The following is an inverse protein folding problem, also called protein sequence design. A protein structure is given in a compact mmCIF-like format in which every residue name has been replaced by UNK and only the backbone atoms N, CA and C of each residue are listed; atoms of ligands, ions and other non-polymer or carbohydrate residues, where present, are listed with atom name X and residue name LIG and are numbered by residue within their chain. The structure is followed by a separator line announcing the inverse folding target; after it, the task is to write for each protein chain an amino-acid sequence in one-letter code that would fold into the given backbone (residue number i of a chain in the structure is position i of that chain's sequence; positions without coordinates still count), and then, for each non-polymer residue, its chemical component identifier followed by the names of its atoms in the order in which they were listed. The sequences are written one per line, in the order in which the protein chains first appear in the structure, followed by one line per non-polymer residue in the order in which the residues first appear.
data_IF_862153573387
#
_entry.id   IF_862153573387
#
_cell.length_a   1.000
_cell.length_b   1.000
_cell.length_c   1.000
_cell.angle_alpha   90.00
_cell.angle_beta   90.00
_cell.angle_gamma   90.00
#
_symmetry.space_group_name_H-M   'P 1'
#
loop_
_entity.id
_entity.type
_entity.pdbx_description
1 polymer ?
#
# COMPACT_ATOMS: atom_id res chain seq x y z
N UNK A 1 -17.83 -26.59 33.04
CA UNK A 1 -17.70 -26.13 31.84
C UNK A 1 -16.62 -25.82 31.45
N UNK A 2 -15.94 -26.62 30.57
CA UNK A 2 -14.63 -26.56 29.94
C UNK A 2 -14.13 -25.41 29.03
N UNK A 3 -13.81 -24.74 29.14
CA UNK A 3 -13.60 -23.04 28.06
C UNK A 3 -12.41 -23.83 27.54
N UNK A 4 -13.08 -24.03 26.33
CA UNK A 4 -12.22 -24.63 25.13
C UNK A 4 -11.48 -23.15 24.28
N UNK A 5 -10.17 -23.02 24.93
CA UNK A 5 -9.36 -22.26 24.12
C UNK A 5 -9.51 -21.96 22.58
N UNK A 6 -10.75 -21.26 21.98
CA UNK A 6 -10.53 -20.62 20.48
C UNK A 6 -8.93 -20.81 20.05
N UNK A 7 -8.40 -21.55 19.39
CA UNK A 7 -7.12 -21.20 18.36
C UNK A 7 -7.61 -20.69 16.88
N UNK A 8 -7.10 -19.02 16.89
CA UNK A 8 -7.83 -19.12 15.28
C UNK A 8 -6.94 -19.68 14.58
N UNK A 9 -7.61 -20.35 13.64
CA UNK A 9 -7.00 -21.22 12.58
C UNK A 9 -6.83 -20.15 11.82
N UNK A 10 -5.18 -20.33 11.55
CA UNK A 10 -4.57 -19.15 10.65
C UNK A 10 -5.40 -20.08 9.27
N UNK A 11 -6.02 -19.32 8.69
CA UNK A 11 -6.60 -19.44 6.99
C UNK A 11 -5.47 -18.53 6.32
N UNK A 12 -5.21 -19.76 5.43
CA UNK A 12 -4.49 -19.54 4.30
C UNK A 12 -4.82 -17.95 3.41
N UNK A 13 -5.72 -17.05 3.63
CA UNK A 13 -6.48 -16.19 3.26
C UNK A 13 -5.34 -14.75 4.72
N UNK A 14 -5.24 -14.90 5.34
CA UNK A 14 -4.62 -14.11 6.79
C UNK A 14 -3.62 -13.09 5.84
N UNK A 15 -2.27 -14.15 5.31
CA UNK A 15 -1.03 -13.08 4.81
C UNK A 15 -0.84 -12.31 3.74
N UNK A 16 -1.29 -10.73 3.93
CA UNK A 16 -0.87 -9.99 2.55
C UNK A 16 -0.19 -10.06 1.81
N UNK A 17 -0.79 -10.10 0.19
CA UNK A 17 0.17 -10.34 -0.42
C UNK A 17 1.43 -9.03 -0.71
N UNK A 18 1.03 -7.99 -0.34
CA UNK A 18 2.01 -6.56 -0.20
C UNK A 18 1.76 -6.21 1.51
N UNK A 19 3.10 -5.75 1.67
CA UNK A 19 2.98 -5.20 3.06
C UNK A 19 3.35 -3.84 2.65
N UNK A 20 2.73 -2.94 3.01
CA UNK A 20 2.34 -1.48 2.93
C UNK A 20 3.95 -0.73 4.06
N UNK A 21 4.53 0.15 3.83
CA UNK A 21 5.40 1.22 4.65
C UNK A 21 5.25 2.66 4.26
N UNK A 22 4.80 3.00 5.21
CA UNK A 22 3.61 3.59 5.73
C UNK A 22 2.16 2.65 5.39
N UNK A 23 1.90 2.00 6.14
CA UNK A 23 0.43 1.24 5.42
C UNK A 23 -0.89 2.33 5.59
N UNK A 24 -0.43 3.52 5.77
CA UNK A 24 -1.87 4.85 5.68
C UNK A 24 -0.69 6.11 5.74
N UNK A 25 -0.79 6.80 4.74
CA UNK A 25 -0.33 8.30 4.60
C UNK A 25 -1.36 8.96 4.88
N UNK A 26 -1.18 10.10 5.59
CA UNK A 26 -2.54 11.23 5.99
C UNK A 26 -1.48 12.22 5.36
N UNK A 27 -2.60 12.95 4.37
CA UNK A 27 -2.29 14.55 4.45
C UNK A 27 -3.50 15.33 4.69
N UNK A 28 -3.17 16.21 6.00
CA UNK A 28 -3.87 17.02 6.68
C UNK A 28 -3.60 18.52 6.68
N UNK A 29 -4.24 19.29 6.67
CA UNK A 29 -4.22 20.86 6.62
C UNK A 29 -3.21 21.43 5.31
N UNK A 30 -4.40 20.99 4.44
CA UNK A 30 -4.01 20.90 2.93
C UNK A 30 -4.28 22.40 2.24
N UNK A 31 -3.62 23.33 1.78
CA UNK A 31 -3.86 24.59 1.05
C UNK A 31 -4.13 24.22 -0.44
N UNK A 32 -5.18 25.29 -1.34
CA UNK A 32 -4.84 24.82 -2.76
C UNK A 32 -4.52 25.06 -3.42
N UNK A 33 -3.08 24.15 -4.30
CA UNK A 33 -2.47 24.89 -4.74
C UNK A 33 -0.74 24.08 -5.01
N UNK A 34 -0.23 23.67 -3.72
CA UNK A 34 0.45 22.82 -3.73
C UNK A 34 0.84 21.44 -3.95
N UNK A 35 1.67 20.86 -4.31
CA UNK A 35 1.83 19.13 -4.98
C UNK A 35 1.89 18.62 -3.43
N UNK A 36 1.59 17.68 -3.23
CA UNK A 36 1.84 16.76 -1.57
C UNK A 36 2.09 15.75 -2.42
N UNK A 37 3.95 14.57 -1.54
CA UNK A 37 4.19 13.78 -2.05
C UNK A 37 4.39 13.07 -1.04
N UNK A 38 4.18 11.55 -0.82
CA UNK A 38 4.38 10.78 0.41
C UNK A 38 5.23 9.19 -0.14
N UNK A 39 5.82 8.61 0.43
CA UNK A 39 6.48 7.69 -0.28
C UNK A 39 5.93 6.32 0.69
N UNK A 40 5.53 5.80 -0.06
CA UNK A 40 4.83 4.32 0.30
C UNK A 40 5.47 3.13 -0.19
N UNK A 41 6.66 2.48 0.32
CA UNK A 41 7.24 1.17 0.12
C UNK A 41 6.31 -0.31 -0.22
N UNK A 42 6.10 -0.92 -0.71
CA UNK A 42 5.58 -1.57 -0.85
C UNK A 42 5.92 -3.34 -1.54
N UNK A 43 6.31 -4.18 -0.03
CA UNK A 43 6.60 -5.89 -0.26
C UNK A 43 5.79 -6.47 -0.75
N UNK A 44 6.35 -7.24 -1.91
CA UNK A 44 5.46 -8.21 -2.07
C UNK A 44 5.91 -9.42 -1.29
N UNK A 45 5.41 -10.09 -0.38
CA UNK A 45 5.55 -11.67 0.66
C UNK A 45 5.25 -13.10 -0.23
N UNK A 46 4.80 -12.52 -1.43
CA UNK A 46 4.55 -13.59 -2.54
C UNK A 46 5.89 -14.55 -3.34
N UNK A 47 6.05 -15.65 -3.41
CA UNK A 47 7.32 -15.91 -4.67
C UNK A 47 7.25 -15.46 -6.14
N UNK A 48 6.01 -14.46 -6.65
CA UNK A 48 5.27 -14.48 -7.23
C UNK A 48 5.57 -13.21 -7.66
N UNK A 49 5.30 -12.84 -8.83
CA UNK A 49 5.25 -11.27 -9.67
C UNK A 49 4.04 -11.00 -9.65
N UNK A 50 3.44 -10.19 -9.19
CA UNK A 50 1.97 -9.31 -8.69
C UNK A 50 1.71 -8.24 -9.20
N UNK A 51 0.73 -7.41 -9.89
CA UNK A 51 0.45 -6.32 -10.57
C UNK A 51 -0.49 -5.52 -9.38
N UNK A 52 0.09 -4.28 -9.73
CA UNK A 52 -0.49 -3.29 -8.36
C UNK A 52 -1.04 -2.29 -9.38
N UNK A 53 -2.13 -1.41 -8.86
CA UNK A 53 -2.96 -0.25 -9.68
C UNK A 53 -3.64 0.47 -8.46
N UNK A 54 -3.07 1.63 -8.76
CA UNK A 54 -3.51 2.66 -7.54
C UNK A 54 -4.69 3.14 -8.08
N UNK A 55 -5.85 3.31 -6.83
CA UNK A 55 -7.15 4.23 -7.61
C UNK A 55 -7.34 5.33 -7.35
N UNK A 56 -7.90 6.15 -7.68
CA UNK A 56 -8.50 7.70 -8.03
C UNK A 56 -8.39 7.55 -6.53
N UNK A 57 -8.26 8.72 -6.11
CA UNK A 57 -8.85 9.28 -4.58
C UNK A 57 -10.86 9.45 -4.90
N UNK A 58 -10.88 8.47 -3.62
CA UNK A 58 -12.11 9.11 -3.44
C UNK A 58 -12.53 9.92 -2.76
N UNK A 59 -11.65 11.26 -2.95
CA UNK A 59 -11.79 12.76 -2.52
C UNK A 59 -11.89 13.38 -3.88
N UNK A 60 -12.93 14.34 -4.17
CA UNK A 60 -12.42 15.00 -5.04
C UNK A 60 -11.44 16.31 -5.11
N UNK A 61 -10.88 16.32 -4.07
CA UNK A 61 -10.03 17.72 -3.56
C UNK A 61 -8.28 17.36 -4.12
N UNK A 62 -8.31 16.13 -3.93
CA UNK A 62 -6.94 15.41 -4.45
C UNK A 62 -6.96 14.67 -5.90
N UNK A 63 -6.25 15.06 -6.34
CA UNK A 63 -5.62 13.95 -7.86
C UNK A 63 -4.49 13.35 -7.82
N UNK A 64 -4.33 12.31 -8.00
CA UNK A 64 -2.87 11.77 -8.77
C UNK A 64 -2.05 11.96 -9.61
N UNK A 65 -1.08 12.08 -9.64
CA UNK A 65 0.14 12.76 -10.70
C UNK A 65 0.37 11.31 -11.45
N UNK A 66 1.15 11.15 -12.75
CA UNK A 66 1.48 9.91 -12.99
C UNK A 66 3.53 9.99 -12.32
N UNK A 67 3.57 8.61 -11.44
CA UNK A 67 4.98 8.55 -11.03
C UNK A 67 5.10 7.71 -11.92
N UNK A 68 6.60 8.84 -12.62
CA UNK A 68 7.58 8.01 -13.54
C UNK A 68 7.99 6.70 -12.57
N UNK A 69 8.05 5.57 -13.56
CA UNK A 69 8.86 4.70 -12.85
C UNK A 69 10.45 4.76 -13.10
N UNK A 70 10.56 5.26 -11.58
CA UNK A 70 12.58 5.60 -12.09
C UNK A 70 12.79 4.00 -12.03
N UNK A 71 12.58 3.94 -13.49
CA UNK A 71 13.91 2.43 -13.43
C UNK A 71 15.27 3.24 -13.26
N UNK A 72 15.61 2.69 -12.07
CA UNK A 72 17.19 2.80 -12.35
C UNK A 72 17.74 1.52 -13.58
N UNK A 73 17.70 2.22 -14.31
CA UNK A 73 18.61 0.91 -15.44
C UNK A 73 20.16 1.53 -15.02
N UNK A 74 20.40 1.48 -14.00
CA UNK A 74 21.97 0.99 -13.57
C UNK A 74 22.35 -0.36 -13.86
N UNK A 75 22.91 -0.76 -14.76
CA UNK A 75 23.79 -2.07 -15.12
C UNK A 75 22.65 -3.21 -15.17
N UNK A 76 22.85 -3.74 -16.16
CA UNK A 76 23.14 -5.21 -16.66
C UNK A 76 22.37 -4.99 -18.40
#
# INVERSE_FOLDING_TARGET
GEFQSTEPEQSCADTPVFLAKPPIGFFTDYEIGPVYEMVIALQNTTTTSRYLRVLPPSTPYFALGLVSPVLDCGYC
#
